data_IF_485263323876
#
_entry.id   IF_485263323876
#
_cell.length_a   1.000
_cell.length_b   1.000
_cell.length_c   1.000
_cell.angle_alpha   90.00
_cell.angle_beta   90.00
_cell.angle_gamma   90.00
#
_symmetry.space_group_name_H-M   'P 1'
#
loop_
_entity.id
_entity.type
_entity.pdbx_description
1 polymer ?
#
# COMPACT_ATOMS: atom_id res chain seq x y z
N UNK A 1 39.58 -13.74 17.11
CA UNK A 1 38.47 -14.04 16.25
C UNK A 1 38.25 -12.56 16.42
N UNK A 2 38.71 -11.72 15.00
CA UNK A 2 38.54 -10.37 14.70
C UNK A 2 37.04 -9.87 14.40
N UNK A 3 36.72 -8.91 15.31
CA UNK A 3 35.47 -7.77 14.90
C UNK A 3 35.06 -7.66 13.72
N UNK A 4 35.99 -7.73 12.98
CA UNK A 4 36.05 -7.01 11.12
C UNK A 4 35.40 -8.03 9.85
N UNK A 5 35.23 -9.63 10.67
CA UNK A 5 34.70 -10.59 9.67
C UNK A 5 33.84 -11.03 9.78
N UNK A 6 32.45 -9.62 10.98
CA UNK A 6 31.38 -9.98 11.26
C UNK A 6 30.49 -9.02 10.27
N UNK A 7 31.31 -7.94 9.70
CA UNK A 7 30.86 -6.69 9.14
C UNK A 7 30.46 -6.97 7.84
N UNK A 8 31.10 -7.81 6.99
CA UNK A 8 30.38 -7.84 5.66
C UNK A 8 29.86 -9.08 5.56
N UNK A 9 28.42 -8.99 4.52
CA UNK A 9 27.60 -9.24 4.12
C UNK A 9 28.22 -10.89 3.32
N UNK A 10 28.14 -11.67 3.33
CA UNK A 10 28.52 -12.89 2.77
C UNK A 10 27.59 -13.29 1.18
N UNK A 11 28.17 -13.22 0.46
CA UNK A 11 27.94 -13.25 -1.38
C UNK A 11 26.53 -13.74 -1.28
N UNK A 12 26.44 -14.84 -0.43
CA UNK A 12 24.92 -15.67 -0.42
C UNK A 12 24.12 -14.88 0.10
N UNK A 13 24.34 -13.73 1.34
CA UNK A 13 23.64 -13.29 2.31
C UNK A 13 22.73 -12.21 1.14
N UNK A 14 23.71 -11.64 0.35
CA UNK A 14 23.51 -10.62 -1.05
C UNK A 14 22.56 -11.45 -1.68
N UNK A 15 22.66 -12.58 -2.45
CA UNK A 15 22.29 -13.18 -3.10
C UNK A 15 20.53 -13.43 -3.04
N UNK A 16 20.67 -13.53 -1.57
CA UNK A 16 19.28 -14.11 -0.81
C UNK A 16 18.39 -12.68 -0.34
N UNK A 17 19.38 -12.03 -0.21
CA UNK A 17 18.37 -10.33 -0.37
C UNK A 17 17.75 -9.77 -1.27
N UNK A 18 18.65 -10.23 -2.55
CA UNK A 18 18.39 -9.51 -4.14
C UNK A 18 17.88 -10.55 -4.68
N UNK A 19 17.89 -11.59 -4.44
CA UNK A 19 16.28 -12.43 -4.93
C UNK A 19 14.72 -12.38 -4.12
N UNK A 20 15.22 -11.78 -2.66
CA UNK A 20 13.97 -11.39 -2.05
C UNK A 20 13.32 -10.23 -2.69
N UNK A 21 14.69 -9.10 -2.81
CA UNK A 21 14.51 -7.63 -2.74
C UNK A 21 13.62 -6.92 -4.20
N UNK A 22 14.47 -7.92 -5.41
CA UNK A 22 14.06 -7.02 -6.81
C UNK A 22 12.61 -7.62 -7.42
N UNK A 23 11.90 -8.38 -6.78
CA UNK A 23 10.42 -8.93 -6.88
C UNK A 23 10.06 -7.97 -5.92
N UNK A 24 10.23 -7.85 -4.54
CA UNK A 24 9.45 -6.24 -3.94
C UNK A 24 9.66 -4.80 -4.75
N UNK A 25 10.53 -4.83 -5.29
CA UNK A 25 11.09 -3.44 -5.84
C UNK A 25 9.98 -3.41 -6.99
N UNK A 26 9.77 -4.73 -7.76
CA UNK A 26 8.72 -4.30 -8.79
C UNK A 26 7.64 -3.96 -8.80
N UNK A 27 6.90 -4.82 -7.33
CA UNK A 27 6.09 -4.48 -6.63
C UNK A 27 5.87 -2.94 -6.15
N UNK A 28 6.82 -2.49 -5.97
CA UNK A 28 6.72 -1.10 -4.86
C UNK A 28 6.67 0.18 -6.49
N UNK A 29 7.13 -0.33 -7.49
CA UNK A 29 7.09 0.80 -8.50
C UNK A 29 5.67 0.44 -9.31
N UNK A 30 5.32 -1.17 -9.38
CA UNK A 30 4.30 -1.38 -9.81
C UNK A 30 2.63 -0.48 -9.35
N UNK A 31 3.15 -0.65 -7.92
CA UNK A 31 1.84 0.17 -7.03
C UNK A 31 1.92 1.44 -7.29
N UNK A 32 3.03 2.73 -7.61
CA UNK A 32 3.26 3.95 -8.06
C UNK A 32 2.81 3.77 -9.55
N UNK A 33 3.14 2.76 -10.40
CA UNK A 33 2.78 2.83 -11.76
C UNK A 33 1.25 3.39 -11.37
N UNK A 34 0.60 2.64 -10.81
CA UNK A 34 -1.11 2.87 -11.15
C UNK A 34 -1.50 4.15 -10.93
N UNK A 35 -0.72 4.39 -10.26
CA UNK A 35 -0.84 6.29 -10.17
C UNK A 35 -0.56 7.29 -11.11
N UNK A 36 0.53 7.22 -11.39
CA UNK A 36 0.94 7.75 -12.72
C UNK A 36 0.08 7.45 -13.74
N UNK A 37 0.15 6.10 -14.00
CA UNK A 37 -0.89 6.32 -15.51
C UNK A 37 -2.42 7.25 -14.97
N UNK A 38 -3.16 7.14 -14.24
CA UNK A 38 -4.38 7.61 -13.62
C UNK A 38 -4.15 9.09 -13.84
N UNK A 39 -3.53 9.96 -13.22
CA UNK A 39 -2.37 11.04 -13.56
C UNK A 39 -1.95 11.43 -14.93
N UNK A 40 -1.22 10.78 -15.78
CA UNK A 40 -1.25 10.49 -16.82
C UNK A 40 -2.60 10.66 -17.87
N UNK A 41 -3.38 9.79 -17.51
CA UNK A 41 -4.75 9.56 -18.21
C UNK A 41 -5.59 11.17 -18.03
N UNK A 42 -5.81 10.97 -16.89
CA UNK A 42 -6.49 12.29 -16.63
C UNK A 42 -5.90 13.85 -16.93
N UNK A 43 -4.62 13.55 -16.96
CA UNK A 43 -4.12 15.17 -17.69
C UNK A 43 -4.12 15.54 -19.01
N UNK A 44 -4.86 14.33 -19.49
CA UNK A 44 -5.21 14.48 -20.90
C UNK A 44 -7.12 15.23 -21.25
N UNK A 45 -7.41 15.10 -20.33
CA UNK A 45 -8.87 15.63 -20.14
C UNK A 45 -8.83 17.40 -19.89
N UNK A 46 -8.15 17.95 -18.82
CA UNK A 46 -7.93 19.24 -18.63
C UNK A 46 -7.35 19.08 -17.03
N UNK A 47 -6.95 20.60 -16.70
CA UNK A 47 -6.02 20.86 -15.57
C UNK A 47 -7.20 21.00 -14.47
N UNK A 48 -8.48 21.23 -14.20
CA UNK A 48 -9.49 21.05 -13.36
C UNK A 48 -9.89 19.54 -13.16
N UNK A 49 -9.91 18.16 -14.02
CA UNK A 49 -9.81 17.04 -13.74
C UNK A 49 -9.02 16.51 -12.97
N UNK A 50 -7.41 16.87 -13.42
CA UNK A 50 -6.30 16.50 -12.85
C UNK A 50 -6.55 17.15 -11.81
N UNK A 51 -6.52 18.34 -11.60
CA UNK A 51 -6.43 18.96 -9.65
C UNK A 51 -7.44 17.85 -8.86
N UNK A 52 -8.31 17.46 -9.14
CA UNK A 52 -9.75 16.54 -9.01
C UNK A 52 -9.24 15.33 -8.09
N UNK A 53 -8.79 14.88 -9.44
CA UNK A 53 -7.77 13.43 -9.37
C UNK A 53 -7.04 13.22 -8.09
N UNK A 54 -5.68 14.59 -7.99
CA UNK A 54 -4.28 14.92 -7.33
C UNK A 54 -4.66 15.04 -5.75
N UNK A 55 -5.75 16.05 -5.18
CA UNK A 55 -6.92 16.61 -4.22
C UNK A 55 -7.25 14.72 -4.05
N UNK A 56 -8.21 14.62 -4.46
CA UNK A 56 -8.52 13.20 -4.10
C UNK A 56 -7.87 11.91 -3.47
N UNK A 57 -7.07 12.07 -4.58
CA UNK A 57 -5.89 11.09 -4.18
C UNK A 57 -5.28 11.08 -2.66
N UNK A 58 -4.74 12.36 -2.75
CA UNK A 58 -3.79 13.14 -1.46
C UNK A 58 -4.75 12.94 -0.54
N UNK A 59 -6.04 13.10 -0.61
CA UNK A 59 -6.85 13.10 0.83
C UNK A 59 -7.25 11.20 0.95
N UNK A 60 -7.12 10.41 0.07
CA UNK A 60 -7.29 9.00 0.31
C UNK A 60 -6.59 8.52 0.88
N UNK A 61 -5.03 8.80 0.33
CA UNK A 61 -4.05 8.39 0.97
C UNK A 61 -3.69 8.91 2.13
N UNK A 62 -3.52 10.39 2.79
CA UNK A 62 -3.68 10.45 3.82
C UNK A 62 -4.78 9.94 4.85
N UNK A 63 -5.76 9.34 4.48
CA UNK A 63 -6.67 8.83 5.58
C UNK A 63 -6.18 7.43 5.36
N UNK A 64 -5.75 6.64 4.66
CA UNK A 64 -5.60 5.00 4.37
C UNK A 64 -4.18 4.58 4.83
N UNK A 65 -2.63 6.08 4.63
CA UNK A 65 -1.72 5.13 5.06
C UNK A 65 -1.74 5.08 6.97
N UNK A 66 -2.20 5.49 7.48
CA UNK A 66 -1.58 5.21 9.10
C UNK A 66 -2.55 3.39 9.03
N UNK A 67 -4.09 3.35 8.47
CA UNK A 67 -4.33 2.00 8.26
C UNK A 67 -3.61 0.88 7.82
N UNK A 68 -2.53 1.37 6.64
CA UNK A 68 -1.68 0.57 5.85
C UNK A 68 -0.20 0.24 6.73
N UNK A 69 0.07 1.26 7.81
CA UNK A 69 1.42 1.29 8.48
C UNK A 69 1.01 0.35 9.80
N UNK A 70 0.11 0.25 9.96
CA UNK A 70 -0.49 -0.43 11.11
C UNK A 70 -1.05 -2.29 10.62
N UNK A 71 -1.17 -2.29 9.35
CA UNK A 71 -1.15 -3.58 9.07
C UNK A 71 0.24 -4.01 8.43
N UNK A 72 0.95 -3.35 8.28
CA UNK A 72 2.79 -3.86 8.27
C UNK A 72 3.32 -4.69 9.84
N UNK A 73 2.37 -4.46 10.43
CA UNK A 73 2.51 -5.70 12.03
C UNK A 73 2.79 -7.20 11.53
N UNK A 74 1.96 -7.40 10.27
CA UNK A 74 1.92 -8.40 9.79
C UNK A 74 3.02 -9.33 9.51
N UNK A 75 3.91 -8.31 8.79
CA UNK A 75 5.19 -9.31 8.54
C UNK A 75 6.30 -9.57 9.41
N UNK A 76 6.51 -8.76 10.74
CA UNK A 76 7.38 -9.73 11.62
C UNK A 76 6.27 -10.70 12.35
N UNK A 77 5.12 -10.39 12.70
CA UNK A 77 4.24 -11.25 13.25
C UNK A 77 4.03 -12.82 12.75
N UNK A 78 3.89 -12.67 11.19
CA UNK A 78 3.81 -13.44 10.45
C UNK A 78 5.21 -14.37 10.16
N UNK A 79 6.09 -13.33 9.92
CA UNK A 79 7.72 -14.29 9.16
C UNK A 79 8.47 -14.70 10.99
N UNK A 80 7.60 -14.52 12.15
CA UNK A 80 8.84 -14.93 13.33
C UNK A 80 7.83 -16.44 13.41
N UNK A 81 6.35 -16.56 13.55
CA UNK A 81 6.01 -17.35 13.48
C UNK A 81 6.36 -18.81 12.65
N UNK A 82 6.50 -18.34 10.95
CA UNK A 82 6.96 -18.71 9.99
C UNK A 82 8.42 -19.53 10.28
N UNK A 83 9.08 -18.58 10.97
CA UNK A 83 10.41 -18.63 10.77
C UNK A 83 10.69 -20.03 12.33
N UNK A 84 9.59 -20.00 13.51
CA UNK A 84 9.22 -21.36 14.27
C UNK A 84 9.01 -21.67 14.10
N UNK A 85 8.31 -22.28 12.98
CA UNK A 85 7.52 -23.52 12.21
C UNK A 85 6.38 -23.32 12.88
N UNK A 86 5.96 -22.31 13.46
CA UNK A 86 4.45 -22.79 14.27
C UNK A 86 3.26 -22.22 13.36
N UNK A 87 3.04 -22.77 12.32
CA UNK A 87 2.00 -22.87 11.46
C UNK A 87 0.22 -22.45 11.94
N UNK A 88 0.43 -22.46 13.17
CA UNK A 88 -1.01 -22.21 13.95
C UNK A 88 -1.01 -20.38 13.97
N UNK A 89 0.34 -20.12 14.56
CA UNK A 89 0.82 -18.85 15.30
C UNK A 89 0.59 -18.10 13.86
N UNK A 90 1.25 -18.29 12.74
CA UNK A 90 0.95 -18.00 11.84
C UNK A 90 -0.31 -17.81 10.73
N UNK A 91 -1.14 -18.89 10.89
CA UNK A 91 -2.53 -18.71 10.52
C UNK A 91 -3.09 -17.56 11.51
N UNK A 92 -3.01 -17.77 12.86
CA UNK A 92 -3.75 -16.81 13.89
C UNK A 92 -3.16 -15.06 14.08
N UNK A 93 -2.10 -14.95 12.88
CA UNK A 93 -1.71 -14.18 12.59
C UNK A 93 -2.01 -13.03 11.40
N UNK A 94 -2.32 -13.83 10.33
CA UNK A 94 -2.87 -13.52 9.17
C UNK A 94 -4.56 -13.24 9.32
N UNK A 95 -5.34 -14.13 9.98
CA UNK A 95 -6.83 -14.32 10.24
C UNK A 95 -6.83 -13.20 11.15
N UNK A 96 -6.08 -12.41 12.18
CA UNK A 96 -6.18 -10.94 13.13
C UNK A 96 -5.96 -9.97 11.92
N UNK A 97 -4.92 -9.87 11.25
CA UNK A 97 -4.98 -8.97 10.04
C UNK A 97 -5.83 -8.74 8.97
N UNK A 98 -6.48 -9.63 9.14
CA UNK A 98 -8.06 -9.58 7.84
C UNK A 98 -8.93 -8.81 9.13
N UNK A 99 -9.16 -9.14 10.24
CA UNK A 99 -10.19 -8.85 10.88
C UNK A 99 -9.66 -7.45 11.41
N UNK A 100 -8.52 -7.13 11.63
CA UNK A 100 -7.95 -5.77 11.65
C UNK A 100 -8.01 -4.55 10.67
N UNK A 101 -8.10 -5.18 9.39
CA UNK A 101 -7.87 -4.57 7.81
C UNK A 101 -9.57 -4.00 8.09
N UNK A 102 -10.52 -4.99 8.06
CA UNK A 102 -12.04 -4.75 8.63
C UNK A 102 -12.18 -3.75 9.12
N UNK A 103 -11.66 -4.00 10.18
CA UNK A 103 -11.98 -2.67 11.07
C UNK A 103 -11.43 -1.18 10.89
N UNK A 104 -10.41 -1.51 10.53
CA UNK A 104 -9.64 -0.28 10.15
C UNK A 104 -10.50 0.31 8.89
N UNK A 105 -10.69 -0.09 7.99
CA UNK A 105 -11.79 0.36 7.10
C UNK A 105 -12.88 1.18 7.60
N UNK A 106 -13.52 0.51 8.79
CA UNK A 106 -14.57 1.78 9.47
C UNK A 106 -14.09 3.18 9.33
N UNK A 107 -13.29 3.27 10.08
CA UNK A 107 -13.01 5.11 10.28
C UNK A 107 -12.50 5.51 9.19
N UNK A 108 -11.67 4.47 8.36
CA UNK A 108 -11.16 5.36 6.69
C UNK A 108 -12.03 5.54 6.21
N UNK A 109 -13.35 4.83 5.97
CA UNK A 109 -14.64 5.15 5.25
C UNK A 109 -15.18 6.13 5.65
N UNK A 110 -15.31 6.17 7.01
CA UNK A 110 -16.31 7.20 7.88
C UNK A 110 -15.43 8.75 7.58
N UNK A 111 -14.34 8.43 7.08
CA UNK A 111 -13.23 10.12 7.07
C UNK A 111 -13.28 10.62 5.54
N UNK A 112 -13.56 9.59 4.39
CA UNK A 112 -13.06 9.64 3.50
C UNK A 112 -15.00 10.38 2.93
N UNK A 113 -15.90 9.91 4.29
CA UNK A 113 -17.34 10.64 3.96
C UNK A 113 -17.69 12.46 3.28
N UNK A 114 -16.57 13.08 4.45
CA UNK A 114 -16.51 14.41 4.59
C UNK A 114 -15.72 14.89 3.54
N UNK A 115 -15.07 14.43 2.49
CA UNK A 115 -13.79 14.75 1.90
C UNK A 115 -14.39 16.38 1.22
N UNK A 116 -15.58 16.29 0.52
CA UNK A 116 -16.10 17.56 0.24
C UNK A 116 -15.81 18.99 0.91
N UNK A 117 -16.51 18.78 1.96
CA UNK A 117 -16.57 19.47 3.20
C UNK A 117 -14.91 20.17 3.89
N UNK A 118 -14.27 18.89 4.08
CA UNK A 118 -12.91 19.33 4.17
C UNK A 118 -12.27 20.09 3.41
N UNK A 119 -12.06 19.26 1.92
CA UNK A 119 -11.59 20.62 0.74
C UNK A 119 -11.55 21.74 1.08
N UNK A 120 -12.90 22.07 1.28
CA UNK A 120 -13.67 23.25 1.22
C UNK A 120 -13.20 23.83 2.76
N UNK A 121 -13.54 23.57 3.31
CA UNK A 121 -12.28 24.25 4.96
C UNK A 121 -10.64 24.41 4.44
N UNK A 122 -10.72 23.88 3.67
CA UNK A 122 -9.05 23.89 3.38
C UNK A 122 -9.06 24.43 2.16
N UNK A 123 -10.22 25.63 2.02
CA UNK A 123 -9.65 26.48 0.85
C UNK A 123 -8.99 26.31 -0.44
N UNK A 124 -9.77 25.04 -0.72
CA UNK A 124 -9.26 24.54 -1.97
C UNK A 124 -10.31 24.96 -2.95
N UNK A 125 -9.85 25.58 -4.52
CA UNK A 125 -10.88 26.01 -6.00
C UNK A 125 -11.91 25.10 -5.74
N UNK A 126 -13.04 25.94 -5.39
CA UNK A 126 -14.62 25.37 -5.58
C UNK A 126 -14.78 25.00 -7.04
N UNK A 127 -14.15 24.91 -7.91
CA UNK A 127 -15.07 23.79 -8.75
C UNK A 127 -14.18 23.01 -8.99
N UNK A 128 -12.93 22.40 -7.94
CA UNK A 128 -12.10 21.15 -7.68
C UNK A 128 -13.01 20.30 -6.71
N UNK A 129 -13.42 21.36 -5.90
CA UNK A 129 -13.76 20.53 -4.64
C UNK A 129 -14.79 19.27 -4.37
N UNK A 130 -16.22 19.30 -5.52
CA UNK A 130 -17.08 18.72 -5.59
C UNK A 130 -17.03 17.76 -6.57
N UNK A 131 -15.75 17.71 -7.33
CA UNK A 131 -14.91 16.27 -8.29
C UNK A 131 -14.22 15.73 -7.49
N UNK A 132 -13.49 16.29 -6.56
CA UNK A 132 -12.65 15.53 -5.32
C UNK A 132 -13.39 14.87 -4.48
N UNK A 133 -14.80 15.29 -4.16
CA UNK A 133 -15.41 14.40 -3.36
C UNK A 133 -16.07 13.37 -3.42
N UNK A 134 -16.45 13.41 -4.59
CA UNK A 134 -17.41 12.50 -5.64
C UNK A 134 -15.86 11.62 -5.71
N UNK A 135 -14.61 11.96 -6.07
CA UNK A 135 -14.02 10.53 -6.49
C UNK A 135 -13.13 9.91 -5.12
N UNK A 136 -13.35 10.66 -3.46
CA UNK A 136 -13.31 10.45 -2.43
C UNK A 136 -14.28 9.44 -2.03
N UNK A 137 -15.89 9.84 -2.49
CA UNK A 137 -16.78 8.74 -2.30
C UNK A 137 -16.57 7.46 -2.78
N UNK A 138 -16.11 7.76 -4.35
CA UNK A 138 -16.42 5.86 -4.94
C UNK A 138 -14.77 5.40 -4.88
N UNK A 139 -14.23 5.69 -3.57
CA UNK A 139 -13.02 5.27 -3.63
C UNK A 139 -13.44 4.77 -2.25
N UNK A 140 -14.45 5.13 -1.90
CA UNK A 140 -14.32 4.16 -0.10
C UNK A 140 -14.73 3.01 -0.36
N UNK A 141 -15.60 2.14 -0.70
CA UNK A 141 -15.49 0.61 -1.33
C UNK A 141 -14.27 0.10 -1.79
N UNK A 142 -13.22 1.37 -2.28
CA UNK A 142 -12.21 0.90 -2.44
C UNK A 142 -10.58 0.53 -1.69
N UNK A 143 -11.19 1.13 -0.50
CA UNK A 143 -10.41 1.29 0.30
C UNK A 143 -10.18 -0.43 0.69
N UNK A 144 -11.44 -1.04 1.34
CA UNK A 144 -11.53 -2.52 1.27
C UNK A 144 -10.86 -3.46 0.82
N UNK A 145 -10.80 -3.35 -0.77
CA UNK A 145 -9.94 -3.91 -1.77
C UNK A 145 -8.39 -3.32 -1.29
N UNK A 146 -8.08 -2.17 -1.33
CA UNK A 146 -7.23 -2.06 -0.63
C UNK A 146 -6.85 -1.99 0.55
N UNK A 147 -7.24 -2.60 1.81
CA UNK A 147 -6.82 -2.76 2.88
C UNK A 147 -6.64 -4.74 2.99
N UNK A 148 -7.29 -5.28 2.32
CA UNK A 148 -7.52 -6.39 1.85
C UNK A 148 -6.33 -7.37 0.67
N UNK A 149 -5.91 -6.23 -0.33
CA UNK A 149 -4.60 -6.35 -1.02
C UNK A 149 -3.06 -6.00 0.38
N UNK A 150 -3.75 -5.31 0.88
CA UNK A 150 -2.10 -4.84 2.29
C UNK A 150 -2.28 -6.46 2.84
N UNK A 151 -3.15 -6.71 3.37
CA UNK A 151 -2.89 -8.20 4.45
C UNK A 151 -2.63 -9.48 3.26
N UNK A 152 -3.16 -9.96 2.30
CA UNK A 152 -2.46 -10.52 1.15
C UNK A 152 -0.99 -10.43 1.00
N UNK A 153 -0.94 -9.48 0.66
CA UNK A 153 0.64 -8.91 0.23
C UNK A 153 1.71 -9.29 1.28
N UNK A 154 1.40 -9.24 2.57
CA UNK A 154 1.92 -8.73 4.04
C UNK A 154 2.47 -10.30 4.15
N UNK A 155 1.04 -10.84 4.13
CA UNK A 155 0.99 -12.81 4.44
C UNK A 155 1.79 -13.66 3.33
N UNK A 156 1.84 -13.09 2.05
CA UNK A 156 2.70 -14.09 1.34
C UNK A 156 3.94 -13.66 1.42
N UNK A 157 4.32 -12.23 1.18
CA UNK A 157 5.42 -11.66 1.30
C UNK A 157 6.50 -12.79 3.16
N UNK A 158 5.63 -12.86 3.74
CA UNK A 158 6.12 -13.15 5.03
C UNK A 158 6.55 -15.01 4.60
N UNK A 159 5.25 -15.29 4.14
CA UNK A 159 5.66 -16.72 3.91
C UNK A 159 6.51 -16.63 2.69
N UNK A 160 7.46 -15.70 2.21
CA UNK A 160 8.40 -15.71 1.15
C UNK A 160 7.96 -16.00 -0.28
N UNK A 161 6.53 -16.12 -0.35
CA UNK A 161 5.71 -15.99 -1.86
C UNK A 161 5.74 -14.91 -3.08
N UNK A 162 6.90 -14.16 -3.30
CA UNK A 162 6.71 -12.98 -3.74
C UNK A 162 5.84 -13.12 -5.21
N UNK A 163 6.13 -14.39 -6.00
CA UNK A 163 5.97 -14.65 -7.57
C UNK A 163 4.25 -13.64 -7.83
N UNK A 164 3.47 -14.52 -7.05
CA UNK A 164 1.67 -14.52 -6.76
C UNK A 164 1.37 -12.45 -6.74
N UNK A 165 2.16 -12.09 -5.96
CA UNK A 165 2.18 -10.45 -5.75
C UNK A 165 2.85 -10.08 -7.04
N UNK A 166 3.70 -9.93 -7.31
CA UNK A 166 4.00 -9.00 -9.13
C UNK A 166 3.09 -9.68 -10.14
N UNK A 167 2.68 -10.99 -9.96
CA UNK A 167 1.91 -10.89 -10.88
C UNK A 167 0.53 -10.25 -11.09
N UNK A 168 -0.09 -10.41 -9.76
CA UNK A 168 -1.02 -9.50 -9.56
C UNK A 168 -1.07 -7.56 -9.60
N UNK A 169 0.12 -7.73 -9.25
CA UNK A 169 0.28 -6.35 -9.47
C UNK A 169 0.21 -5.82 -11.20
N UNK A 170 1.40 -6.58 -11.45
CA UNK A 170 1.46 -5.94 -12.87
C UNK A 170 0.06 -6.11 -13.92
N UNK A 171 -1.02 -7.03 -13.58
CA UNK A 171 -2.02 -7.45 -14.75
C UNK A 171 -3.17 -6.82 -14.02
N UNK A 172 -3.39 -6.29 -12.50
CA UNK A 172 -4.09 -5.25 -11.78
C UNK A 172 -3.69 -3.91 -12.39
N UNK A 173 -2.36 -3.70 -12.84
CA UNK A 173 -2.01 -2.02 -13.81
C UNK A 173 -2.78 -2.02 -14.96
N UNK A 174 -2.58 -3.25 -15.66
CA UNK A 174 -3.16 -3.45 -16.99
C UNK A 174 -4.79 -3.19 -16.89
N UNK A 175 -5.12 -4.11 -16.34
CA UNK A 175 -6.68 -3.74 -15.74
C UNK A 175 -6.96 -1.79 -15.85
N UNK A 176 -6.24 -1.73 -14.66
CA UNK A 176 -6.33 -0.09 -14.46
C UNK A 176 -6.29 0.54 -15.68
N UNK A 177 -5.59 0.46 -16.44
CA UNK A 177 -5.44 1.46 -18.10
C UNK A 177 -6.22 1.09 -18.61
N UNK A 178 -6.81 -0.19 -18.96
CA UNK A 178 -7.62 -0.74 -19.04
C UNK A 178 -9.19 0.46 -18.74
N UNK A 179 -9.78 0.03 -17.45
CA UNK A 179 -10.41 0.97 -16.97
C UNK A 179 -10.29 2.10 -17.05
N UNK A 180 -9.20 2.73 -17.21
CA UNK A 180 -9.14 3.78 -17.31
C UNK A 180 -9.62 4.52 -18.87
N UNK A 181 -9.00 3.87 -20.16
CA UNK A 181 -9.43 4.69 -21.03
C UNK A 181 -10.80 3.86 -21.10
N UNK A 182 -11.59 2.95 -20.72
CA UNK A 182 -12.95 2.93 -20.92
C UNK A 182 -13.83 3.87 -19.78
N UNK A 183 -13.24 4.18 -19.03
CA UNK A 183 -14.40 4.86 -17.87
C UNK A 183 -14.27 6.42 -17.88
N UNK A 184 -13.29 7.00 -18.22
CA UNK A 184 -12.49 8.40 -18.38
C UNK A 184 -12.85 8.58 -20.01
N UNK A 185 -12.68 8.44 -21.03
CA UNK A 185 -12.91 8.77 -21.95
C UNK A 185 -14.51 8.34 -22.57
N UNK A 186 -15.18 7.33 -22.15
CA UNK A 186 -16.49 7.23 -22.04
C UNK A 186 -16.14 6.08 -23.65
N UNK A 187 -15.08 5.22 -23.80
CA UNK A 187 -15.24 4.23 -24.82
C UNK A 187 -16.04 2.86 -24.51
N UNK A 188 -16.43 1.97 -25.47
CA UNK A 188 -16.80 0.29 -25.17
C UNK A 188 -18.77 0.89 -24.76
N UNK A 189 -19.10 2.23 -25.27
CA UNK A 189 -20.48 2.29 -24.91
C UNK A 189 -21.02 2.96 -23.61
N UNK A 190 -19.83 3.05 -23.02
CA UNK A 190 -19.89 4.20 -21.44
C UNK A 190 -19.73 4.99 -21.65
N UNK A 191 -20.79 5.82 -20.41
CA UNK A 191 -20.16 7.13 -20.48
C UNK A 191 -18.66 7.73 -20.14
N UNK A 192 -18.58 9.15 -20.45
CA UNK A 192 -17.40 9.37 -20.08
C UNK A 192 -17.22 10.16 -18.85
N UNK A 193 -17.23 9.62 -17.32
CA UNK A 193 -16.86 9.88 -16.32
C UNK A 193 -16.02 10.86 -16.23
N UNK A 194 -14.77 11.33 -16.69
CA UNK A 194 -13.73 12.05 -16.65
C UNK A 194 -12.75 11.56 -15.17
N UNK A 195 -12.93 12.29 -14.49
CA UNK A 195 -12.21 11.94 -13.19
C UNK A 195 -13.11 10.93 -12.34
N UNK A 196 -13.90 11.10 -12.17
CA UNK A 196 -14.74 10.15 -11.41
C UNK A 196 -14.40 9.12 -11.92
N UNK A 197 -14.57 8.56 -13.02
CA UNK A 197 -14.36 7.54 -14.20
C UNK A 197 -12.57 6.88 -13.50
N UNK A 198 -11.67 7.75 -13.75
CA UNK A 198 -10.63 7.05 -12.50
C UNK A 198 -10.66 6.75 -11.50
N UNK A 199 -11.69 7.05 -10.65
CA UNK A 199 -11.73 7.02 -8.93
C UNK A 199 -12.49 5.34 -9.20
N UNK A 200 -13.68 5.02 -10.11
CA UNK A 200 -13.93 3.85 -10.33
C UNK A 200 -12.77 2.98 -11.20
N UNK A 201 -12.41 3.21 -11.90
CA UNK A 201 -10.88 2.06 -12.48
C UNK A 201 -9.68 1.96 -11.28
N UNK A 202 -9.28 3.08 -10.79
CA UNK A 202 -9.11 2.53 -9.37
C UNK A 202 -9.57 2.08 -8.25
N UNK A 203 -10.38 2.16 -7.63
CA UNK A 203 -11.64 1.33 -7.08
C UNK A 203 -11.83 -0.47 -6.98
N UNK A 204 -11.93 -0.50 -8.76
CA UNK A 204 -12.04 -1.42 -9.31
C UNK A 204 -11.01 -2.78 -9.28
N UNK A 205 -9.88 -1.54 -9.95
CA UNK A 205 -8.39 -2.29 -9.63
C UNK A 205 -8.06 -2.99 -8.62
N UNK A 206 -8.31 -1.69 -7.22
CA UNK A 206 -8.17 -2.70 -6.33
C UNK A 206 -8.49 -3.80 -5.56
N UNK A 207 -9.98 -3.69 -5.99
CA UNK A 207 -10.35 -5.11 -5.84
C UNK A 207 -10.02 -6.67 -6.56
N UNK A 208 -9.70 -6.27 -8.05
CA UNK A 208 -8.79 -7.12 -8.91
C UNK A 208 -7.45 -7.29 -8.43
N UNK A 209 -6.88 -6.53 -7.94
CA UNK A 209 -5.69 -6.73 -6.89
C UNK A 209 -5.86 -7.76 -6.16
N UNK A 210 -6.59 -7.40 -5.27
CA UNK A 210 -6.95 -8.32 -4.06
C UNK A 210 -7.43 -9.51 -4.13
N UNK A 211 -8.44 -9.92 -5.04
CA UNK A 211 -8.85 -10.81 -5.94
C UNK A 211 -7.89 -12.03 -6.90
N UNK A 212 -6.65 -11.35 -7.96
CA UNK A 212 -5.85 -11.77 -7.94
C UNK A 212 -4.88 -11.93 -7.25
N UNK A 213 -4.18 -11.40 -5.91
CA UNK A 213 -3.54 -11.96 -4.91
C UNK A 213 -4.23 -13.17 -4.34
N UNK A 214 -5.31 -13.51 -3.85
CA UNK A 214 -6.21 -14.69 -3.74
C UNK A 214 -6.10 -15.77 -4.20
N UNK A 215 -6.59 -15.47 -5.36
CA UNK A 215 -7.02 -16.34 -6.37
C UNK A 215 -5.10 -17.43 -6.48
N UNK A 216 -4.05 -16.41 -6.98
CA UNK A 216 -2.82 -16.80 -7.78
C UNK A 216 -2.02 -17.37 -6.22
N UNK A 217 -2.10 -16.58 -4.84
CA UNK A 217 -1.83 -16.96 -3.91
C UNK A 217 -2.48 -18.26 -2.89
N UNK A 218 -3.81 -18.37 -3.48
CA UNK A 218 -4.62 -19.52 -2.89
C UNK A 218 -3.78 -20.97 -2.21
N UNK A 219 -3.10 -21.31 -2.63
CA UNK A 219 -2.17 -22.62 -2.23
C UNK A 219 -1.77 -22.45 -0.76
N UNK A 220 -0.89 -21.11 -0.99
CA UNK A 220 -0.39 -20.54 0.21
C UNK A 220 -1.16 -20.26 1.30
N UNK A 221 -1.98 -19.42 0.66
CA UNK A 221 -2.87 -18.64 1.75
C UNK A 221 -3.75 -19.56 2.39
N UNK A 222 -4.76 -20.22 1.62
CA UNK A 222 -5.73 -21.28 1.71
C UNK A 222 -5.28 -21.52 3.72
N UNK A 223 -4.53 -22.73 3.68
CA UNK A 223 -3.93 -23.20 5.36
C UNK A 223 -3.81 -21.98 6.48
N UNK A 224 -3.22 -20.60 5.72
CA UNK A 224 -3.16 -19.65 6.96
C UNK A 224 -4.67 -19.03 6.73
N UNK A 225 -5.83 -18.73 6.23
CA UNK A 225 -6.83 -18.40 5.89
C UNK A 225 -7.89 -19.42 5.96
N UNK A 226 -7.87 -20.82 6.25
CA UNK A 226 -8.85 -21.89 6.58
C UNK A 226 -8.51 -22.85 7.19
N UNK A 227 -8.68 -24.07 8.05
CA UNK A 227 -10.08 -23.47 8.93
C UNK A 227 -9.62 -22.04 10.00
N UNK A 228 -10.76 -21.56 10.17
CA UNK A 228 -10.77 -20.27 11.08
C UNK A 228 -10.14 -21.04 12.62
N UNK A 229 -9.31 -20.57 13.01
CA UNK A 229 -8.18 -21.00 14.57
C UNK A 229 -9.04 -19.84 15.74
N UNK A 230 -8.92 -21.32 16.95
CA UNK A 230 -9.33 -20.74 18.06
C UNK A 230 -9.16 -19.35 18.38
N UNK A 231 -9.62 -18.54 19.23
CA UNK A 231 -9.14 -17.28 19.92
C UNK A 231 -8.15 -16.43 18.81
N UNK A 232 -8.83 -16.36 17.24
CA UNK A 232 -8.22 -14.95 15.98
C UNK A 232 -9.06 -13.86 16.67
N UNK A 233 -10.51 -13.79 17.36
CA UNK A 233 -11.76 -12.46 17.47
C UNK A 233 -10.56 -12.55 19.09
N UNK A 234 -9.74 -12.86 19.59
CA UNK A 234 -9.57 -12.44 21.14
C UNK A 234 -9.10 -10.80 20.80
N UNK A 235 -9.44 -10.20 21.67
CA UNK A 235 -9.46 -8.45 21.74
C UNK A 235 -8.49 -8.47 22.01
N UNK A 236 -7.39 -9.09 23.58
CA UNK A 236 -6.53 -8.57 24.24
C UNK A 236 -5.46 -8.48 23.02
N UNK A 237 -5.02 -9.65 21.97
CA UNK A 237 -4.47 -10.39 20.97
C UNK A 237 -4.77 -9.23 19.42
N UNK A 238 -5.55 -8.59 19.08
CA UNK A 238 -6.00 -7.86 18.32
C UNK A 238 -5.52 -6.26 18.81
N UNK A 239 -5.28 -5.88 19.63
CA UNK A 239 -5.17 -4.72 20.48
C UNK A 239 -3.58 -4.61 20.30
N UNK A 240 -3.05 -5.84 21.01
CA UNK A 240 -1.45 -5.94 20.92
C UNK A 240 -0.99 -5.83 19.69
N UNK A 241 -1.38 -6.29 18.50
CA UNK A 241 -1.66 -6.35 16.85
C UNK A 241 -1.46 -4.79 16.56
N UNK A 242 -2.12 -4.52 17.13
CA UNK A 242 -2.66 -2.84 16.35
C UNK A 242 -1.68 -1.98 17.36
N UNK A 243 -1.20 -2.34 18.36
CA UNK A 243 -0.73 -1.34 19.51
C UNK A 243 0.84 -1.58 18.68
N UNK A 244 1.52 -2.70 18.17
CA UNK A 244 2.79 -3.10 17.30
C UNK A 244 2.76 -2.11 16.04
N UNK A 245 1.78 -2.25 15.43
CA UNK A 245 1.31 -1.47 14.55
C UNK A 245 1.12 0.15 13.99
N UNK A 246 0.77 0.40 15.41
CA UNK A 246 0.00 1.80 15.63
C UNK A 246 1.55 2.55 15.57
N UNK A 247 2.61 2.53 15.71
CA UNK A 247 3.73 3.40 15.76
C UNK A 247 3.92 2.89 14.28
N UNK A 248 4.06 2.22 13.46
CA UNK A 248 4.33 2.61 11.97
C UNK A 248 3.48 3.33 11.24
N UNK A 249 2.02 3.16 11.37
CA UNK A 249 1.14 4.05 11.21
C UNK A 249 1.42 5.08 11.65
N UNK A 250 1.84 5.87 12.76
CA UNK A 250 2.17 7.19 12.86
C UNK A 250 3.59 7.89 12.61
N UNK A 251 4.31 6.32 12.26
CA UNK A 251 5.33 7.05 11.36
C UNK A 251 4.85 7.30 9.92
N UNK A 252 4.26 6.28 9.37
CA UNK A 252 3.77 6.76 7.91
C UNK A 252 3.38 8.17 7.72
N UNK A 253 2.42 8.58 8.58
CA UNK A 253 1.44 9.47 8.09
C UNK A 253 2.14 10.69 8.89
N UNK A 254 3.09 10.96 9.67
CA UNK A 254 3.78 11.52 9.88
C UNK A 254 5.23 12.22 8.89
N UNK A 255 5.54 11.32 8.07
CA UNK A 255 6.20 11.20 6.91
C UNK A 255 5.47 11.63 5.45
N UNK A 256 3.96 11.14 5.71
CA UNK A 256 3.41 11.88 4.95
C UNK A 256 3.02 13.16 5.20
N UNK A 257 2.83 13.38 6.07
CA UNK A 257 2.39 14.72 6.57
C UNK A 257 3.59 15.85 6.02
N UNK A 258 4.68 15.77 6.41
CA UNK A 258 6.27 15.89 6.21
C UNK A 258 6.31 16.53 4.77
N UNK A 259 5.74 15.66 3.91
CA UNK A 259 6.05 15.97 2.37
C UNK A 259 5.17 16.60 1.83
N UNK A 260 3.58 16.36 2.66
CA UNK A 260 2.29 17.49 2.22
C UNK A 260 2.67 19.19 2.67
N UNK A 261 3.15 19.36 3.70
CA UNK A 261 3.44 20.47 4.31
C UNK A 261 4.95 21.12 3.70
N UNK A 262 5.84 20.88 3.05
CA UNK A 262 7.11 20.82 2.56
C UNK A 262 6.52 21.22 1.16
N UNK A 263 5.27 20.63 0.49
CA UNK A 263 4.69 21.01 -0.93
C UNK A 263 4.15 22.33 -0.84
N UNK A 264 3.41 21.97 0.24
CA UNK A 264 2.43 23.47 0.97
C UNK A 264 3.24 24.97 0.80
N UNK A 265 5.03 24.68 1.24
CA UNK A 265 5.83 25.60 1.60
C UNK A 265 6.22 25.94 0.51
N UNK A 266 6.52 25.15 -0.07
CA UNK A 266 6.84 25.22 -2.06
C UNK A 266 5.88 26.39 -2.89
N UNK A 267 4.98 26.25 -2.25
CA UNK A 267 3.36 26.89 -2.93
C UNK A 267 3.62 28.29 -2.69
N UNK A 268 3.96 28.86 -1.27
CA UNK A 268 4.68 30.09 -1.13
C UNK A 268 5.69 30.55 -1.99
N UNK A 269 6.80 29.98 -2.15
CA UNK A 269 7.33 30.47 -2.89
C UNK A 269 7.41 30.80 -4.60
N UNK A 270 6.11 30.38 -4.92
CA UNK A 270 5.62 29.93 -6.35
C UNK A 270 5.68 28.83 -7.09
N UNK A 271 5.25 28.92 -8.62
CA UNK A 271 4.73 28.10 -9.07
C UNK A 271 5.55 27.36 -9.87
N UNK A 272 6.65 28.03 -10.02
CA UNK A 272 7.95 27.45 -10.62
C UNK A 272 8.80 26.50 -9.54
N UNK A 273 8.49 27.00 -8.40
CA UNK A 273 9.44 26.39 -7.28
C UNK A 273 8.79 25.04 -6.87
N UNK A 274 7.31 24.71 -6.73
CA UNK A 274 6.34 23.95 -6.81
C UNK A 274 6.55 22.94 -7.76
N UNK A 275 6.99 23.16 -9.17
CA UNK A 275 7.21 22.70 -10.46
C UNK A 275 8.23 21.57 -10.30
N UNK A 276 9.53 22.52 -9.74
CA UNK A 276 10.85 21.86 -9.73
C UNK A 276 10.83 20.80 -8.64
N UNK A 277 10.11 21.54 -7.46
CA UNK A 277 10.07 20.51 -6.30
C UNK A 277 9.33 19.33 -6.46
N UNK A 278 8.41 19.08 -7.28
CA UNK A 278 7.69 17.99 -8.14
C UNK A 278 7.98 17.50 -8.71
N UNK A 279 8.49 17.83 -9.54
CA UNK A 279 10.24 16.97 -10.13
C UNK A 279 10.63 16.42 -9.39
N UNK A 280 11.44 17.09 -8.30
CA UNK A 280 12.73 16.17 -7.61
C UNK A 280 12.20 15.06 -6.95
N UNK A 281 10.93 15.57 -6.57
CA UNK A 281 10.21 14.72 -5.08
C UNK A 281 9.76 13.56 -6.28
N UNK A 282 9.27 13.23 -7.50
CA UNK A 282 8.72 12.15 -8.08
C UNK A 282 10.52 11.46 -8.24
N UNK A 283 11.35 11.93 -8.75
CA UNK A 283 12.68 11.16 -8.97
C UNK A 283 13.06 10.71 -7.91
N UNK A 284 13.18 11.18 -6.66
CA UNK A 284 13.78 10.88 -5.27
C UNK A 284 12.68 9.70 -4.96
N UNK A 285 11.33 9.74 -5.01
CA UNK A 285 10.84 8.63 -5.26
C UNK A 285 10.61 7.07 -5.99
N UNK A 286 11.11 7.15 -6.93
CA UNK A 286 11.16 5.94 -7.91
C UNK A 286 12.60 5.90 -7.54
N UNK A 287 13.43 6.94 -6.76
CA UNK A 287 14.97 5.68 -6.26
C UNK A 287 14.40 5.89 -4.77
N UNK A 288 14.10 5.96 -3.84
CA UNK A 288 13.54 5.21 -2.82
C UNK A 288 12.48 3.92 -3.00
N UNK A 289 12.16 3.64 -3.91
CA UNK A 289 11.74 2.57 -3.85
C UNK A 289 12.57 1.04 -3.70
N UNK A 290 13.35 1.25 -4.15
CA UNK A 290 14.90 0.44 -4.23
C UNK A 290 15.18 0.22 -2.64
N UNK A 291 15.62 0.92 -2.28
CA UNK A 291 15.74 1.04 -0.47
C UNK A 291 14.92 0.36 0.35
N UNK A 292 13.27 0.87 -0.20
CA UNK A 292 12.38 0.34 0.24
C UNK A 292 11.60 -1.14 0.37
N UNK A 293 12.39 -1.52 -0.74
CA UNK A 293 12.20 -3.11 -1.36
C UNK A 293 13.24 -3.66 -0.36
N UNK A 294 14.09 -3.13 -0.55
CA UNK A 294 15.50 -4.02 0.50
C UNK A 294 14.81 -4.44 1.70
N UNK A 295 14.75 -3.18 2.45
CA UNK A 295 14.29 -3.30 4.12
C UNK A 295 13.63 -4.19 3.56
N UNK A 296 12.24 -4.37 2.98
CA UNK A 296 10.76 -4.94 3.50
C UNK A 296 11.57 -6.78 3.09
N UNK A 297 12.02 -6.86 2.60
CA UNK A 297 12.83 -8.07 1.60
C UNK A 297 14.11 -8.13 3.42
N UNK A 298 14.90 -7.95 3.94
CA UNK A 298 15.53 -8.02 5.16
C UNK A 298 14.65 -7.88 6.15
N UNK A 299 13.81 -7.12 6.62
CA UNK A 299 12.71 -7.44 7.45
C UNK A 299 12.18 -9.24 7.60
N UNK A 300 11.60 -9.93 6.38
CA UNK A 300 11.15 -11.36 6.17
C UNK A 300 12.26 -11.99 5.98
N UNK A 301 13.60 -11.52 6.11
CA UNK A 301 15.00 -12.44 6.22
C UNK A 301 15.23 -12.81 8.07
N UNK A 302 15.01 -11.34 8.36
CA UNK A 302 15.37 -11.06 10.07
C UNK A 302 14.35 -11.74 10.74
N UNK A 303 13.30 -11.53 10.47
CA UNK A 303 12.20 -12.09 11.08
C UNK A 303 12.03 -13.62 10.85
N UNK A 304 12.18 -14.53 10.04
CA UNK A 304 12.37 -15.78 9.73
C UNK A 304 13.90 -16.34 10.82
N UNK A 305 14.52 -15.45 11.08
CA UNK A 305 16.37 -15.66 11.72
C UNK A 305 15.79 -15.41 12.90
N UNK A 306 14.89 -14.98 13.21
CA UNK A 306 14.62 -14.60 15.08
C UNK A 306 13.44 -15.86 15.29
N UNK A 307 12.68 -16.09 14.05
CA UNK A 307 11.50 -16.75 14.74
C UNK A 307 12.54 -18.20 15.11
N UNK A 308 14.07 -18.75 14.18
CA UNK A 308 14.27 -20.10 14.31
C UNK A 308 15.28 -19.71 15.82
N UNK A 309 15.35 -18.79 16.26
CA UNK A 309 16.25 -18.58 17.31
C UNK A 309 17.78 -18.44 16.97
N UNK A 310 17.94 -18.11 15.94
CA UNK A 310 19.48 -18.03 14.86
C UNK A 310 19.67 -16.85 15.14
N UNK A 311 20.67 -16.63 15.99
CA UNK A 311 21.58 -15.03 16.27
C UNK A 311 22.54 -14.65 15.30
N UNK A 312 23.04 -15.76 14.63
CA UNK A 312 23.66 -15.47 13.95
C UNK A 312 23.39 -15.00 12.63
N UNK A 313 22.18 -15.38 11.46
CA UNK A 313 21.42 -15.21 10.55
C UNK A 313 20.47 -14.13 10.38
N UNK A 314 20.12 -13.68 11.91
CA UNK A 314 19.74 -12.07 12.49
C UNK A 314 20.69 -10.93 12.28
N UNK A 315 22.23 -11.02 12.52
CA UNK A 315 23.17 -10.05 12.34
C UNK A 315 23.35 -9.74 10.81
#
# INVERSE_FOLDING_TARGET
>A
MTFTSRILPRATDVRVLLGLGLPVIVVQVGMMAMGVVDTIMVGHLNAQALAAVALGNLYFFGVAIFGMGVLMALDPVVAQAVGAGDHEAAARGVQRGVILAALLCLPASAMLLPAESVLGWANQPPEVVPIAGAYCRVSIPGAFGFFAFIVFRQSLQALGRLRPIVAAVLIANLVNAGLNWVLIYGHLGMPALGAVGSAWATTVSRWVMAGLLLALGWRELRPVLLPIRPGVGDARALTRMFLLGAPIGVQHQLEYGVFGLVGLMMGWLGTTQVAAHQIALNLASVTFMVPLGLSSAAAVVVGHAVGRSDRGGAS
#
